data_IF_945639147029
#
_entry.id   IF_945639147029
#
_cell.length_a   1.000
_cell.length_b   1.000
_cell.length_c   1.000
_cell.angle_alpha   90.00
_cell.angle_beta   90.00
_cell.angle_gamma   90.00
#
_symmetry.space_group_name_H-M   'P 1'
#
loop_
_entity.id
_entity.type
_entity.pdbx_description
1 polymer ?
#
# COMPACT_ATOMS: atom_id res chain seq x y z
N UNK A 1 -18.08 -30.03 -53.40
CA UNK A 1 -18.47 -30.14 -51.86
C UNK A 1 -17.76 -28.88 -51.32
N UNK A 2 -18.19 -27.95 -50.74
CA UNK A 2 -16.95 -26.44 -50.38
C UNK A 2 -17.10 -26.87 -48.96
N UNK A 3 -16.31 -27.16 -48.24
CA UNK A 3 -16.37 -27.25 -46.57
C UNK A 3 -16.10 -25.78 -45.90
N UNK A 4 -17.13 -25.41 -45.02
CA UNK A 4 -17.20 -24.22 -44.65
C UNK A 4 -16.54 -24.50 -43.08
N UNK A 5 -15.90 -23.80 -43.03
CA UNK A 5 -14.90 -23.86 -41.63
C UNK A 5 -15.34 -22.51 -40.77
N UNK A 6 -16.56 -22.50 -39.69
CA UNK A 6 -16.78 -22.09 -38.95
C UNK A 6 -15.90 -21.71 -37.94
N UNK A 7 -15.24 -20.48 -38.00
CA UNK A 7 -14.24 -19.53 -36.89
C UNK A 7 -15.75 -19.06 -35.56
N UNK A 8 -15.05 -19.62 -34.43
CA UNK A 8 -16.09 -19.25 -33.27
C UNK A 8 -14.89 -18.20 -32.74
N UNK A 9 -15.48 -16.77 -33.01
CA UNK A 9 -14.03 -16.22 -32.41
C UNK A 9 -14.82 -15.91 -30.70
N UNK A 10 -14.37 -16.67 -30.48
CA UNK A 10 -14.50 -16.50 -28.57
C UNK A 10 -14.39 -15.44 -27.93
N UNK A 11 -15.60 -13.95 -28.14
CA UNK A 11 -14.82 -12.75 -26.89
C UNK A 11 -14.70 -13.32 -25.92
N UNK A 12 -13.54 -12.83 -25.42
CA UNK A 12 -13.23 -12.58 -23.86
C UNK A 12 -13.53 -11.09 -23.29
N UNK A 13 -14.84 -10.73 -22.96
CA UNK A 13 -15.35 -9.65 -22.33
C UNK A 13 -14.08 -9.52 -21.34
N UNK A 14 -13.63 -8.57 -21.27
CA UNK A 14 -12.37 -8.18 -20.52
C UNK A 14 -13.37 -7.18 -19.50
N UNK A 15 -14.01 -7.72 -18.79
CA UNK A 15 -14.63 -6.77 -17.07
C UNK A 15 -13.07 -5.77 -16.76
N UNK A 16 -13.30 -4.55 -17.19
CA UNK A 16 -12.52 -3.33 -17.25
C UNK A 16 -13.39 -3.10 -15.37
N UNK A 17 -12.99 -3.67 -14.08
CA UNK A 17 -13.05 -3.32 -13.20
C UNK A 17 -12.42 -2.39 -12.82
N UNK A 18 -13.84 -0.79 -12.57
CA UNK A 18 -13.20 0.54 -12.46
C UNK A 18 -12.40 0.30 -10.59
N UNK A 19 -11.16 0.08 -10.63
CA UNK A 19 -10.40 0.66 -9.46
C UNK A 19 -10.61 1.56 -8.54
N UNK A 20 -11.80 1.62 -7.99
CA UNK A 20 -12.23 2.43 -6.13
C UNK A 20 -11.50 2.63 -5.51
N UNK A 21 -11.26 3.75 -5.51
CA UNK A 21 -10.18 4.32 -3.89
C UNK A 21 -11.19 4.92 -3.26
N UNK A 22 -11.37 4.61 -1.72
CA UNK A 22 -11.92 5.37 -0.80
C UNK A 22 -10.97 5.27 0.60
N UNK A 23 -11.42 6.18 1.15
CA UNK A 23 -10.59 6.79 2.27
C UNK A 23 -11.33 6.58 4.01
N UNK A 24 -11.49 5.76 4.22
CA UNK A 24 -12.02 5.63 5.81
C UNK A 24 -11.18 6.66 7.13
N UNK A 25 -11.11 7.61 8.04
CA UNK A 25 -10.63 8.53 8.84
C UNK A 25 -10.70 6.93 10.26
N UNK A 26 -9.71 6.49 10.07
CA UNK A 26 -9.52 5.32 11.14
C UNK A 26 -8.64 6.49 12.75
N UNK A 27 -8.05 7.03 12.31
CA UNK A 27 -7.17 7.84 13.49
C UNK A 27 -7.14 9.50 13.52
N UNK A 28 -7.03 10.19 14.25
CA UNK A 28 -6.72 11.44 14.40
C UNK A 28 -5.47 11.84 15.51
N UNK A 29 -5.62 13.14 15.83
CA UNK A 29 -4.83 14.05 16.99
C UNK A 29 -3.22 13.69 16.91
N UNK A 30 -2.30 13.45 15.89
CA UNK A 30 -1.24 13.31 15.98
C UNK A 30 -0.56 14.47 15.21
N UNK A 31 0.47 15.01 15.93
CA UNK A 31 1.26 15.99 15.74
C UNK A 31 2.54 15.64 14.32
N UNK A 32 1.56 16.39 13.27
CA UNK A 32 2.98 16.03 12.03
C UNK A 32 3.22 14.62 11.89
N UNK A 33 2.36 13.57 11.65
CA UNK A 33 2.43 12.13 10.92
C UNK A 33 2.96 12.05 10.02
N UNK A 34 4.36 11.46 10.08
CA UNK A 34 5.49 11.46 8.34
C UNK A 34 5.43 9.92 8.17
N UNK A 35 5.51 9.00 9.16
CA UNK A 35 5.48 7.86 8.82
C UNK A 35 4.14 6.70 9.69
N UNK A 36 3.90 5.34 9.04
CA UNK A 36 3.23 4.44 9.96
C UNK A 36 3.90 3.01 9.77
N UNK A 37 4.16 2.18 10.70
CA UNK A 37 4.64 0.61 11.02
C UNK A 37 4.34 0.05 12.22
N UNK A 38 3.60 -1.13 11.15
CA UNK A 38 3.76 -2.07 12.27
C UNK A 38 5.11 -2.93 12.95
N UNK A 39 5.08 -3.69 14.17
CA UNK A 39 6.13 -3.99 14.43
C UNK A 39 6.02 -5.70 15.08
N UNK A 40 5.40 -6.21 13.63
CA UNK A 40 4.83 -8.24 13.50
C UNK A 40 3.67 -8.33 14.47
N UNK A 41 3.17 -7.16 15.05
CA UNK A 41 1.84 -7.27 15.75
C UNK A 41 0.64 -6.17 15.08
N UNK A 42 -0.84 -6.54 15.76
CA UNK A 42 -1.71 -4.91 15.33
C UNK A 42 -1.83 -4.02 15.76
N UNK A 43 0.03 -3.48 16.56
CA UNK A 43 -0.41 -2.33 16.72
C UNK A 43 0.25 -1.59 15.50
N UNK A 44 -0.15 -0.18 15.40
CA UNK A 44 0.60 0.69 14.67
C UNK A 44 1.48 1.58 15.30
N UNK A 45 2.68 2.19 14.45
CA UNK A 45 3.62 3.01 15.59
C UNK A 45 3.90 4.00 14.22
N UNK A 46 3.06 5.30 14.93
CA UNK A 46 3.24 6.65 13.99
C UNK A 46 4.12 7.54 14.63
N UNK A 47 5.36 7.67 13.24
CA UNK A 47 5.91 8.77 13.80
C UNK A 47 5.59 10.25 13.58
N UNK A 48 5.50 11.17 14.87
CA UNK A 48 5.34 12.42 13.98
C UNK A 48 6.53 13.00 14.56
N UNK A 49 7.02 13.86 13.43
CA UNK A 49 7.79 14.77 12.73
C UNK A 49 8.81 15.61 13.55
N UNK A 50 8.29 15.68 14.96
CA UNK A 50 8.95 16.44 16.04
C UNK A 50 9.74 15.53 16.98
N UNK A 51 9.79 14.31 16.53
CA UNK A 51 10.75 13.30 17.39
C UNK A 51 9.75 12.40 18.30
N UNK A 52 8.73 12.06 18.48
CA UNK A 52 8.07 11.33 18.71
C UNK A 52 7.19 10.16 17.73
N UNK A 53 7.47 8.84 18.40
CA UNK A 53 6.72 8.09 18.31
C UNK A 53 5.58 7.32 18.83
N UNK A 54 4.71 7.45 18.05
CA UNK A 54 3.19 6.97 19.45
C UNK A 54 2.90 5.40 18.68
N UNK A 55 1.93 4.92 19.87
CA UNK A 55 1.23 3.59 19.69
C UNK A 55 -0.12 4.22 19.44
N UNK A 56 -0.55 3.42 18.41
CA UNK A 56 -1.77 3.57 17.35
C UNK A 56 -2.43 2.23 17.44
N UNK A 57 -3.28 1.72 18.50
CA UNK A 57 -3.70 0.35 18.59
C UNK A 57 -4.96 0.04 17.15
N UNK A 58 -5.42 -1.02 17.00
CA UNK A 58 -6.44 -1.79 16.05
C UNK A 58 -7.66 -1.30 15.83
N UNK A 59 -8.21 -0.62 17.34
CA UNK A 59 -9.64 -0.17 17.98
C UNK A 59 -9.74 1.41 17.89
N UNK A 60 -8.47 2.05 16.59
CA UNK A 60 -8.00 3.89 16.58
C UNK A 60 -7.78 4.10 18.14
N UNK A 61 -8.01 3.94 18.91
CA UNK A 61 -6.95 4.30 20.12
C UNK A 61 -5.86 4.39 20.26
N UNK A 62 -4.86 5.67 20.65
CA UNK A 62 -4.04 6.18 21.06
C UNK A 62 -3.16 5.67 22.49
N UNK A 63 -1.97 4.80 22.73
CA UNK A 63 -1.47 4.80 23.93
C UNK A 63 -1.03 6.28 24.68
N UNK A 64 -1.34 6.93 25.96
CA UNK A 64 -1.48 7.92 26.18
C UNK A 64 0.34 8.18 26.60
N UNK A 65 0.80 7.15 26.25
CA UNK A 65 2.88 6.99 27.07
C UNK A 65 3.52 6.93 25.20
N UNK A 66 3.95 7.86 24.55
CA UNK A 66 4.73 7.55 23.58
C UNK A 66 5.69 6.49 23.59
N UNK A 67 5.80 5.41 22.65
CA UNK A 67 6.67 4.54 22.70
C UNK A 67 8.39 5.35 22.41
N UNK A 68 8.41 6.44 22.11
CA UNK A 68 9.55 6.84 21.64
C UNK A 68 9.55 8.34 22.00
N UNK A 69 10.21 9.14 22.45
CA UNK A 69 10.79 10.58 22.63
C UNK A 69 12.01 10.83 22.70
N UNK A 70 12.35 11.59 21.64
CA UNK A 70 13.76 12.19 21.51
C UNK A 70 13.46 13.25 20.92
N UNK A 71 12.37 14.06 20.88
CA UNK A 71 12.40 15.48 20.70
C UNK A 71 13.17 16.55 21.01
N UNK A 72 13.95 16.38 21.72
CA UNK A 72 15.10 17.14 22.31
C UNK A 72 16.36 17.14 21.17
N UNK A 73 16.50 15.72 20.19
CA UNK A 73 17.80 16.10 19.22
C UNK A 73 17.18 16.20 18.17
N UNK A 74 15.91 16.30 17.81
CA UNK A 74 15.27 16.28 16.55
C UNK A 74 15.51 17.62 16.12
N UNK A 75 15.50 18.33 14.78
CA UNK A 75 15.32 19.14 14.08
C UNK A 75 14.37 19.20 13.57
N UNK A 76 12.67 19.91 13.35
CA UNK A 76 11.59 19.42 12.73
C UNK A 76 11.67 20.64 11.96
N UNK A 77 12.08 21.26 11.76
CA UNK A 77 11.38 22.68 10.22
C UNK A 77 11.84 22.17 9.28
N UNK A 78 11.00 22.79 7.97
CA UNK A 78 10.84 22.58 6.80
C UNK A 78 10.90 20.94 6.62
N UNK A 79 11.66 20.18 5.72
CA UNK A 79 10.99 18.69 5.37
C UNK A 79 12.55 18.06 6.44
N UNK A 80 12.71 18.77 7.40
CA UNK A 80 13.52 18.16 8.36
C UNK A 80 12.81 17.14 9.55
N UNK A 81 12.85 16.36 10.28
CA UNK A 81 12.39 15.85 11.54
C UNK A 81 12.99 14.54 11.93
N UNK A 82 12.26 13.81 12.56
CA UNK A 82 12.19 12.23 12.54
C UNK A 82 11.32 12.05 11.35
N UNK A 83 12.12 11.33 10.58
CA UNK A 83 11.29 10.99 9.06
C UNK A 83 10.68 10.00 8.83
N UNK A 84 11.60 8.32 9.65
CA UNK A 84 11.09 7.30 9.74
C UNK A 84 11.65 5.96 10.36
N UNK A 85 10.76 5.08 10.89
CA UNK A 85 11.32 4.43 11.66
C UNK A 85 10.91 2.40 10.80
N UNK A 86 11.92 1.38 11.09
CA UNK A 86 12.08 0.20 10.41
C UNK A 86 12.11 -0.42 11.78
N UNK A 87 11.61 -1.71 11.78
CA UNK A 87 11.59 -2.38 12.82
C UNK A 87 12.25 -3.63 12.57
N UNK A 88 13.62 -4.00 13.22
CA UNK A 88 14.18 -5.06 12.95
C UNK A 88 13.69 -6.46 11.98
N UNK A 89 13.74 -7.42 11.87
CA UNK A 89 13.07 -8.37 11.18
C UNK A 89 12.58 -9.87 12.61
N UNK A 90 13.94 -9.51 13.22
CA UNK A 90 13.85 -10.12 14.66
C UNK A 90 13.78 -9.34 15.45
N UNK A 91 12.42 -8.25 15.76
CA UNK A 91 12.21 -7.46 16.71
C UNK A 91 11.67 -8.11 17.67
N UNK A 92 11.10 -9.20 17.33
CA UNK A 92 10.20 -9.87 18.77
C UNK A 92 11.22 -10.58 19.79
N UNK A 93 12.52 -10.92 19.26
CA UNK A 93 13.27 -11.36 19.67
C UNK A 93 14.44 -10.38 20.36
N UNK A 94 14.60 -9.22 19.70
CA UNK A 94 16.28 -8.39 19.66
C UNK A 94 15.51 -6.92 20.72
N UNK A 95 14.24 -6.90 20.25
CA UNK A 95 13.84 -5.52 20.48
C UNK A 95 14.27 -4.32 19.74
N UNK A 96 15.36 -4.49 18.36
CA UNK A 96 15.84 -3.23 18.04
C UNK A 96 14.84 -2.93 16.83
N UNK A 97 14.86 -1.20 16.62
CA UNK A 97 14.11 -0.62 15.51
C UNK A 97 15.29 1.13 15.25
N UNK A 98 14.97 1.18 14.09
CA UNK A 98 15.81 1.46 13.30
C UNK A 98 15.23 3.05 13.03
N UNK A 99 15.79 4.56 13.28
CA UNK A 99 14.88 5.77 12.60
C UNK A 99 15.98 6.36 11.89
N UNK A 100 15.55 7.29 11.05
CA UNK A 100 16.19 8.39 9.92
C UNK A 100 15.71 9.64 10.86
N UNK A 101 16.39 10.68 11.40
CA UNK A 101 15.95 11.55 11.55
C UNK A 101 17.32 12.63 11.67
N UNK A 102 16.53 14.21 11.65
CA UNK A 102 18.00 15.23 11.24
C UNK A 102 18.12 15.87 12.27
N UNK A 103 19.76 15.48 13.11
CA UNK A 103 20.14 16.34 13.91
C UNK A 103 19.94 17.84 14.76
N UNK A 104 20.23 18.33 15.89
CA UNK A 104 19.89 19.75 15.59
C UNK A 104 21.08 20.61 14.82
N UNK A 105 22.35 19.99 14.36
CA UNK A 105 23.16 20.17 13.55
C UNK A 105 22.81 20.10 12.23
N UNK A 106 21.35 19.83 11.57
CA UNK A 106 21.19 19.60 10.92
C UNK A 106 21.75 18.48 9.61
N UNK A 107 22.22 17.54 10.07
CA UNK A 107 22.46 16.32 9.62
C UNK A 107 21.59 15.29 9.74
N UNK A 108 21.68 14.87 8.85
CA UNK A 108 20.34 13.07 8.59
C UNK A 108 21.45 11.87 9.76
N UNK A 109 20.93 11.96 10.60
CA UNK A 109 21.23 10.41 11.35
C UNK A 109 20.46 9.51 11.17
N UNK A 110 21.28 8.35 11.13
CA UNK A 110 20.28 6.96 11.08
C UNK A 110 21.20 5.99 12.43
N UNK A 111 20.01 5.69 13.44
CA UNK A 111 20.18 5.05 14.77
C UNK A 111 19.32 4.16 14.89
N UNK A 112 20.46 2.96 15.86
CA UNK A 112 19.46 2.25 16.62
C UNK A 112 18.67 2.36 17.60
N UNK A 113 17.90 2.05 18.05
CA UNK A 113 17.22 2.38 19.73
C UNK A 113 16.58 0.44 19.56
N UNK A 114 16.46 0.67 21.50
CA UNK A 114 16.32 -0.52 21.57
C UNK A 114 14.63 -0.57 22.66
N UNK A 115 13.84 -1.68 22.30
CA UNK A 115 13.07 -1.10 23.41
C UNK A 115 13.18 -2.13 24.63
N UNK A 116 12.14 -1.03 25.79
CA UNK A 116 12.46 -1.14 27.34
C UNK A 116 11.25 -2.35 27.32
N UNK A 117 10.25 -2.13 26.90
CA UNK A 117 8.96 -2.71 27.43
C UNK A 117 8.19 -3.13 26.34
N UNK A 118 6.96 -3.45 25.87
CA UNK A 118 6.22 -3.90 25.10
C UNK A 118 5.70 -2.75 24.70
N UNK A 119 5.76 -1.26 25.06
CA UNK A 119 5.10 -0.51 24.67
C UNK A 119 6.34 0.92 24.91
N UNK A 120 7.14 0.70 24.94
CA UNK A 120 7.89 1.76 25.25
C UNK A 120 10.03 1.28 24.83
N UNK A 121 10.07 2.48 24.60
CA UNK A 121 11.72 2.24 24.14
C UNK A 121 12.62 2.79 24.94
N UNK A 122 13.86 2.42 25.14
CA UNK A 122 14.76 3.33 25.99
C UNK A 122 15.74 4.21 25.24
N UNK A 123 15.02 5.68 25.28
CA UNK A 123 15.90 6.79 24.85
C UNK A 123 17.30 6.84 24.54
N UNK A 124 17.83 6.18 25.61
CA UNK A 124 19.44 6.31 26.07
C UNK A 124 20.22 4.95 25.30
N UNK A 125 19.19 4.31 24.71
CA UNK A 125 19.54 3.16 24.13
C UNK A 125 20.28 3.45 22.37
N UNK A 126 20.55 4.90 22.68
CA UNK A 126 21.26 5.30 21.09
C UNK A 126 22.39 4.41 20.50
N UNK A 127 22.24 4.04 19.75
CA UNK A 127 23.27 3.49 18.53
C UNK A 127 23.36 4.20 17.64
N UNK A 128 24.17 5.37 16.88
CA UNK A 128 24.63 5.67 16.13
C UNK A 128 25.03 4.80 14.70
N UNK A 129 24.55 4.70 13.64
CA UNK A 129 25.28 4.04 12.43
C UNK A 129 25.69 4.65 11.62
N UNK A 130 25.14 6.05 10.73
CA UNK A 130 25.67 6.80 10.67
C UNK A 130 25.58 8.14 10.72
N UNK A 131 26.26 9.26 10.10
CA UNK A 131 25.76 10.22 9.99
C UNK A 131 26.39 10.71 8.86
N UNK A 132 25.05 11.54 7.99
CA UNK A 132 25.37 12.39 6.49
C UNK A 132 25.06 13.46 6.59
N UNK A 133 26.18 14.13 6.66
CA UNK A 133 26.29 15.89 6.25
C UNK A 133 25.26 16.29 5.20
N UNK A 134 24.29 17.25 5.79
CA UNK A 134 23.24 17.83 4.63
C UNK A 134 23.40 19.23 4.40
N UNK A 135 24.04 19.94 3.21
CA UNK A 135 24.72 20.86 3.08
C UNK A 135 23.29 22.00 2.89
N UNK A 136 22.29 21.70 2.77
CA UNK A 136 21.06 22.20 2.84
C UNK A 136 19.69 21.83 3.32
N UNK A 137 18.71 22.57 3.70
CA UNK A 137 17.83 22.05 4.49
C UNK A 137 16.45 21.16 4.21
N UNK A 138 16.35 21.25 2.68
CA UNK A 138 15.55 19.93 1.63
C UNK A 138 16.11 19.18 1.23
N UNK A 139 15.28 18.25 0.18
CA UNK A 139 15.48 17.16 0.02
C UNK A 139 16.55 16.22 0.95
N UNK A 140 16.01 16.12 1.79
CA UNK A 140 16.62 15.17 2.78
C UNK A 140 16.04 13.57 2.75
N UNK A 141 15.60 12.78 2.18
CA UNK A 141 14.62 12.16 1.53
C UNK A 141 14.22 11.60 3.07
N UNK A 142 15.00 9.94 3.50
CA UNK A 142 14.87 9.69 4.93
C UNK A 142 14.15 8.17 5.07
N UNK A 143 13.04 7.75 3.87
CA UNK A 143 13.05 6.27 4.91
C UNK A 143 13.69 5.61 4.81
N UNK A 144 13.30 4.25 6.17
CA UNK A 144 13.86 3.27 6.14
C UNK A 144 13.22 1.76 6.27
N UNK A 145 13.08 0.76 5.38
CA UNK A 145 13.04 -0.07 5.05
C UNK A 145 13.87 -1.71 5.26
N UNK A 146 13.71 -2.73 5.81
CA UNK A 146 14.00 -3.73 5.54
C UNK A 146 14.01 -4.50 4.15
N UNK A 147 15.13 -4.93 3.83
CA UNK A 147 15.00 -5.54 2.26
C UNK A 147 14.07 -7.14 2.87
N UNK A 148 12.68 -7.41 1.95
CA UNK A 148 11.79 -8.56 2.38
C UNK A 148 12.50 -10.15 2.33
N UNK A 149 13.53 -9.99 1.23
CA UNK A 149 14.63 -11.20 0.84
C UNK A 149 15.70 -11.48 1.50
N UNK A 150 16.51 -10.30 1.85
CA UNK A 150 17.41 -10.47 2.12
C UNK A 150 17.73 -9.88 3.67
N UNK A 151 17.17 -9.63 4.10
CA UNK A 151 16.87 -9.01 5.53
C UNK A 151 17.90 -7.49 6.27
N UNK A 152 18.45 -7.08 4.78
CA UNK A 152 19.68 -6.00 4.94
C UNK A 152 18.72 -4.17 4.99
N UNK A 153 19.11 -3.76 5.99
CA UNK A 153 18.37 -2.04 6.25
C UNK A 153 18.94 -1.40 4.60
N UNK A 154 17.99 -0.45 3.90
CA UNK A 154 17.89 0.14 2.99
C UNK A 154 16.93 1.52 3.55
N UNK A 155 18.19 2.49 3.11
CA UNK A 155 17.87 3.71 3.27
C UNK A 155 18.26 4.83 2.20
N UNK A 156 17.23 5.84 2.12
CA UNK A 156 16.47 6.57 0.75
C UNK A 156 17.42 7.62 1.29
N UNK A 157 18.28 8.53 0.68
CA UNK A 157 18.97 10.06 0.82
C UNK A 157 18.60 10.86 -0.49
N UNK A 158 18.20 12.00 -0.34
CA UNK A 158 17.76 13.18 -1.13
C UNK A 158 19.23 13.14 -1.27
N UNK A 159 19.41 14.39 -2.68
CA UNK A 159 20.41 14.88 -3.49
C UNK A 159 21.22 16.25 -2.16
N UNK A 160 20.84 16.22 -1.45
CA UNK A 160 21.12 17.52 -0.37
C UNK A 160 20.95 18.84 -0.27
N UNK A 161 19.60 18.51 -1.38
CA UNK A 161 18.96 20.16 -1.30
C UNK A 161 19.75 21.32 -1.88
N UNK A 162 18.61 22.32 -2.21
CA UNK A 162 19.24 23.41 -3.61
C UNK A 162 18.57 22.88 -4.95
N UNK A 163 18.23 23.75 -5.81
CA UNK A 163 17.66 23.55 -6.92
C UNK A 163 18.75 23.02 -8.00
N UNK A 164 18.09 22.01 -8.87
CA UNK A 164 19.42 21.21 -9.80
C UNK A 164 20.49 20.62 -9.36
N UNK A 165 20.82 20.32 -8.16
CA UNK A 165 21.87 19.50 -7.53
C UNK A 165 23.53 20.27 -7.83
N UNK A 166 23.23 21.36 -7.53
CA UNK A 166 24.82 22.26 -7.90
C UNK A 166 25.50 21.29 -7.59
N UNK A 167 26.16 20.44 -6.74
CA UNK A 167 27.12 19.53 -6.17
C UNK A 167 27.44 18.54 -7.28
N UNK A 168 25.97 18.23 -7.85
CA UNK A 168 26.33 16.96 -8.46
C UNK A 168 26.52 15.46 -7.41
N UNK A 169 25.79 15.41 -6.53
CA UNK A 169 25.67 14.54 -5.31
C UNK A 169 25.17 13.91 -5.62
N UNK A 170 23.99 13.66 -6.51
CA UNK A 170 23.45 12.46 -6.44
C UNK A 170 24.07 11.56 -7.74
N UNK A 171 24.43 11.86 -8.68
CA UNK A 171 26.03 11.52 -9.75
C UNK A 171 27.53 10.97 -9.30
N UNK A 172 27.73 11.84 -8.38
CA UNK A 172 28.75 11.10 -7.30
C UNK A 172 29.11 10.06 -6.32
N UNK A 173 29.29 9.09 -7.24
CA UNK A 173 29.94 7.30 -6.06
C UNK A 173 30.47 7.80 -4.73
N UNK A 174 30.90 9.32 -4.43
CA UNK A 174 32.08 9.25 -3.63
C UNK A 174 30.85 9.93 -1.90
N UNK A 175 29.79 10.20 -2.38
CA UNK A 175 28.82 10.57 -1.31
C UNK A 175 27.68 9.96 -1.49
N UNK A 176 27.21 9.97 -0.23
CA UNK A 176 25.99 9.33 0.43
C UNK A 176 24.45 10.14 0.21
N UNK A 177 24.24 10.92 -0.49
CA UNK A 177 23.20 11.77 -0.79
C UNK A 177 23.05 11.64 -2.20
N UNK A 178 21.68 11.80 -2.45
CA UNK A 178 21.20 11.07 -3.70
C UNK A 178 21.33 9.85 -4.24
N UNK A 179 21.01 8.67 -3.11
CA UNK A 179 21.28 7.35 -3.35
C UNK A 179 19.85 6.56 -2.42
N UNK A 180 20.04 5.26 -2.73
CA UNK A 180 19.50 4.11 -2.22
C UNK A 180 20.62 3.70 -1.52
N UNK A 181 20.89 3.65 -0.65
CA UNK A 181 21.78 2.90 0.49
C UNK A 181 21.51 1.59 1.27
N UNK A 182 22.48 0.26 0.95
CA UNK A 182 21.98 -0.96 1.96
C UNK A 182 23.21 -1.01 2.52
N UNK A 183 22.88 -1.69 3.81
CA UNK A 183 23.14 -1.60 4.84
C UNK A 183 23.02 -3.20 5.72
N UNK A 184 24.06 -3.93 6.31
CA UNK A 184 24.10 -5.19 7.22
C UNK A 184 23.85 -4.81 8.99
N UNK A 185 23.33 -4.30 9.59
CA UNK A 185 22.92 -3.87 11.05
C UNK A 185 23.08 -4.83 12.20
N UNK A 186 23.50 -6.65 11.65
CA UNK A 186 23.38 -7.31 12.27
C UNK A 186 24.83 -7.95 12.26
N UNK A 187 25.55 -7.31 11.44
CA UNK A 187 27.76 -7.46 11.66
C UNK A 187 27.74 -6.03 11.88
N UNK A 188 29.05 -6.03 12.13
CA UNK A 188 29.95 -4.43 12.34
C UNK A 188 31.31 -5.17 11.91
N UNK A 189 31.10 -3.96 11.27
CA UNK A 189 32.97 -4.03 10.07
C UNK A 189 33.80 -2.73 10.10
N UNK A 190 35.18 -2.62 10.06
CA UNK A 190 35.78 -1.96 9.93
C UNK A 190 35.73 -0.47 10.51
N UNK A 191 35.05 -0.56 12.08
CA UNK A 191 34.74 0.46 13.19
C UNK A 191 33.64 0.94 13.06
N UNK A 192 33.06 0.72 12.25
CA UNK A 192 31.44 0.90 11.97
C UNK A 192 30.31 0.35 13.04
N UNK A 193 29.33 0.98 12.98
CA UNK A 193 28.51 -0.13 13.63
C UNK A 193 26.96 -0.74 13.09
N UNK A 194 27.54 -1.10 11.66
CA UNK A 194 27.05 -2.04 10.61
C UNK A 194 28.41 -2.57 9.94
N UNK A 195 27.75 -3.64 8.92
CA UNK A 195 28.65 -4.02 7.78
C UNK A 195 27.95 -3.55 7.01
N UNK A 196 28.98 -4.34 5.63
CA UNK A 196 28.95 -4.31 3.91
C UNK A 196 27.64 -5.34 3.46
N UNK A 197 27.18 -5.37 2.83
CA UNK A 197 26.67 -6.27 2.16
C UNK A 197 27.77 -7.07 1.24
N UNK A 198 28.54 -8.27 1.06
CA UNK A 198 29.20 -8.53 0.05
C UNK A 198 29.00 -8.21 -1.26
N UNK A 199 28.03 -8.12 -1.76
CA UNK A 199 27.08 -8.12 -2.76
C UNK A 199 26.65 -6.85 -3.23
N UNK A 200 27.01 -5.81 -1.77
CA UNK A 200 26.97 -3.83 -2.92
C UNK A 200 26.94 -3.92 -3.99
N UNK A 201 26.50 -3.14 -5.25
CA UNK A 201 27.16 -3.93 -6.45
C UNK A 201 28.56 -2.46 -6.44
N UNK A 202 28.56 -1.92 -5.83
CA UNK A 202 29.99 -1.02 -5.69
C UNK A 202 31.38 -1.25 -4.92
N UNK A 203 30.83 -2.26 -4.04
CA UNK A 203 32.13 -3.09 -2.93
C UNK A 203 33.56 -3.41 -3.97
N UNK A 204 34.42 -2.83 -3.57
CA UNK A 204 35.44 -2.86 -4.08
C UNK A 204 36.39 -1.38 -5.27
N UNK A 205 35.19 -1.08 -5.57
CA UNK A 205 35.18 0.35 -5.99
C UNK A 205 35.80 0.98 -5.22
N UNK A 206 37.35 1.36 -5.93
CA UNK A 206 38.13 2.55 -5.07
C UNK A 206 37.16 4.03 -5.34
N UNK A 207 36.70 4.29 -6.64
CA UNK A 207 35.34 5.57 -6.60
C UNK A 207 34.34 5.58 -6.23
N UNK A 208 33.89 4.54 -5.30
CA UNK A 208 32.31 4.87 -5.01
C UNK A 208 32.53 4.45 -3.15
N UNK A 209 31.68 4.52 -2.60
CA UNK A 209 30.92 4.43 -1.26
C UNK A 209 30.41 2.98 -0.89
N UNK A 210 31.15 1.96 -0.73
CA UNK A 210 30.48 0.44 -0.91
C UNK A 210 29.01 0.33 -0.15
N UNK A 211 28.58 1.51 0.46
CA UNK A 211 27.43 1.41 1.37
C UNK A 211 25.84 1.43 0.18
N UNK A 212 26.58 2.07 -0.87
CA UNK A 212 25.85 2.17 -2.28
C UNK A 212 24.81 1.28 -2.95
N UNK A 213 23.36 1.25 -2.72
CA UNK A 213 23.05 0.25 -3.63
C UNK A 213 22.65 0.73 -5.03
N UNK A 214 22.17 1.98 -4.91
CA UNK A 214 21.44 2.81 -6.65
C UNK A 214 21.96 4.10 -6.23
N UNK A 215 22.16 4.96 -7.13
CA UNK A 215 22.17 6.25 -7.31
C UNK A 215 21.39 6.85 -8.41
N UNK A 216 21.63 8.60 -8.39
CA UNK A 216 20.66 9.25 -9.26
C UNK A 216 19.60 9.68 -9.14
N UNK A 217 18.95 9.63 -8.11
CA UNK A 217 18.12 10.18 -7.21
C UNK A 217 17.84 11.84 -6.83
N UNK A 218 17.20 12.18 -6.63
CA UNK A 218 16.85 13.62 -6.37
C UNK A 218 16.44 13.94 -4.48
N UNK A 219 14.92 13.54 -4.52
CA UNK A 219 14.85 13.79 -3.10
C UNK A 219 13.87 12.04 -3.22
N UNK A 220 14.01 10.86 -2.89
CA UNK A 220 13.48 10.19 -2.71
C UNK A 220 12.47 9.82 -1.76
N UNK A 221 11.32 10.80 -1.37
CA UNK A 221 10.44 10.89 0.09
C UNK A 221 10.07 9.29 0.39
N UNK A 222 9.81 8.71 -0.12
CA UNK A 222 8.94 7.16 0.18
C UNK A 222 9.66 6.44 -0.51
N UNK A 223 9.83 5.23 -0.38
CA UNK A 223 9.80 4.03 -1.21
C UNK A 223 8.86 2.78 -0.40
N UNK A 224 9.10 2.01 -1.24
CA UNK A 224 8.49 0.25 -0.50
C UNK A 224 8.82 -1.26 -1.31
N UNK A 225 9.08 -1.92 -0.61
CA UNK A 225 9.22 -3.20 -1.14
C UNK A 225 7.98 -3.83 -1.51
N UNK A 226 7.87 -4.34 -2.68
CA UNK A 226 6.77 -5.71 -2.85
C UNK A 226 7.42 -6.99 -2.88
N UNK A 227 7.20 -7.35 -2.16
CA UNK A 227 7.32 -8.65 -1.23
C UNK A 227 7.55 -10.13 -2.43
N UNK A 228 6.20 -9.92 -2.95
CA UNK A 228 5.60 -10.82 -3.61
C UNK A 228 6.48 -10.90 -4.67
N UNK A 229 6.50 -9.81 -5.93
CA UNK A 229 7.24 -9.47 -6.97
C UNK A 229 8.80 -9.52 -6.59
N UNK A 230 9.23 -8.96 -5.36
CA UNK A 230 10.46 -8.82 -5.01
C UNK A 230 11.05 -7.45 -6.02
N UNK A 231 9.86 -6.56 -6.07
CA UNK A 231 10.71 -5.41 -6.63
C UNK A 231 10.31 -3.88 -5.11
N UNK A 232 11.22 -3.04 -5.57
CA UNK A 232 11.39 -2.05 -4.94
C UNK A 232 10.93 -0.58 -5.79
N UNK A 233 9.62 0.02 -5.47
CA UNK A 233 8.54 1.25 -5.74
C UNK A 233 8.95 2.44 -5.13
N UNK A 234 9.77 3.32 -5.80
CA UNK A 234 10.33 4.62 -4.87
C UNK A 234 9.25 5.52 -5.60
N UNK A 235 8.91 6.90 -4.82
CA UNK A 235 8.58 7.79 -5.15
C UNK A 235 9.83 9.46 -4.98
N UNK A 236 9.99 9.71 -6.40
CA UNK A 236 11.52 10.57 -6.04
C UNK A 236 10.48 12.06 -6.62
N UNK A 237 10.75 12.86 -5.92
CA UNK A 237 10.24 14.56 -6.52
C UNK A 237 10.71 15.29 -7.23
N UNK A 238 10.46 15.66 -8.43
CA UNK A 238 10.80 16.18 -9.12
C UNK A 238 11.40 17.52 -8.73
N UNK A 239 11.89 18.64 -9.82
CA UNK A 239 12.49 19.83 -9.75
C UNK A 239 11.65 20.66 -10.42
N UNK A 240 11.01 20.81 -11.12
CA UNK A 240 10.50 21.73 -12.08
C UNK A 240 9.19 21.10 -12.66
N UNK A 241 8.97 20.13 -13.09
CA UNK A 241 8.45 19.61 -14.55
C UNK A 241 7.72 18.24 -14.21
N UNK A 242 8.36 17.34 -13.61
CA UNK A 242 7.77 16.23 -13.78
C UNK A 242 8.02 15.44 -12.18
N UNK A 243 7.12 14.91 -11.73
CA UNK A 243 6.70 13.95 -10.66
C UNK A 243 7.40 12.35 -11.33
N UNK A 244 7.93 11.47 -10.47
CA UNK A 244 8.50 10.23 -10.99
C UNK A 244 8.14 9.03 -9.73
N UNK A 245 7.43 8.11 -10.52
CA UNK A 245 7.52 6.84 -9.78
C UNK A 245 8.55 5.85 -10.73
N UNK A 246 9.69 4.85 -9.77
CA UNK A 246 10.39 4.54 -9.76
C UNK A 246 10.19 2.86 -9.72
N UNK A 247 10.38 2.19 -10.39
CA UNK A 247 10.32 0.70 -9.75
C UNK A 247 11.31 -0.51 -10.36
N UNK A 248 12.26 -0.65 -9.72
CA UNK A 248 13.28 -1.80 -9.92
C UNK A 248 13.07 -3.41 -9.38
N UNK A 249 13.87 -4.19 -9.90
CA UNK A 249 13.86 -5.34 -9.29
C UNK A 249 14.42 -5.49 -8.11
N UNK A 250 14.85 -6.07 -6.81
CA UNK A 250 15.62 -5.85 -5.60
C UNK A 250 16.54 -7.10 -6.21
N UNK A 251 17.87 -6.02 -6.86
CA UNK A 251 19.12 -6.81 -7.36
C UNK A 251 19.95 -6.24 -7.37
N UNK A 252 21.10 -6.19 -7.21
CA UNK A 252 22.78 -5.43 -6.61
C UNK A 252 23.58 -5.13 -7.69
N UNK A 253 22.12 -4.23 -8.89
CA UNK A 253 22.91 -3.93 -9.92
C UNK A 253 23.50 -2.64 -9.88
N UNK A 254 23.36 -2.07 -9.17
CA UNK A 254 23.69 -0.19 -9.05
C UNK A 254 22.83 0.57 -9.82
N UNK A 255 21.72 0.51 -10.06
CA UNK A 255 20.55 1.47 -10.74
C UNK A 255 21.52 2.89 -10.78
N UNK A 256 21.46 3.46 -11.89
CA UNK A 256 21.26 4.95 -12.09
C UNK A 256 19.77 5.12 -12.49
N UNK A 257 18.72 5.96 -11.67
CA UNK A 257 17.84 7.27 -12.05
C UNK A 257 18.02 8.05 -12.29
N UNK A 258 19.08 8.59 -12.83
CA UNK A 258 19.56 9.92 -13.71
C UNK A 258 19.36 11.30 -13.58
N UNK A 259 18.95 11.23 -12.01
CA UNK A 259 19.19 12.99 -11.71
C UNK A 259 20.83 13.19 -11.12
N UNK A 260 21.16 14.25 -11.67
CA UNK A 260 20.40 15.40 -12.27
C UNK A 260 20.17 15.69 -14.06
N UNK A 261 20.83 14.66 -14.83
CA UNK A 261 20.54 14.37 -16.24
C UNK A 261 19.66 14.65 -16.40
N UNK A 262 18.72 13.82 -16.39
CA UNK A 262 17.13 13.68 -16.49
C UNK A 262 16.47 14.38 -15.55
N UNK A 263 15.15 15.16 -15.33
CA UNK A 263 14.12 14.70 -14.51
C UNK A 263 12.41 14.19 -15.25
N UNK A 264 12.24 13.17 -15.08
CA UNK A 264 11.67 12.19 -15.51
C UNK A 264 12.55 11.32 -16.68
N UNK A 265 11.36 11.76 -17.83
CA UNK A 265 12.19 10.90 -18.89
C UNK A 265 13.15 12.69 -20.34
N UNK A 266 12.64 13.44 -19.54
CA UNK A 266 12.92 14.60 -20.46
C UNK A 266 15.07 15.43 -19.81
N UNK A 267 15.50 15.55 -20.41
CA UNK A 267 17.00 16.31 -20.23
C UNK A 267 16.96 17.42 -19.23
N UNK A 268 17.66 17.20 -18.09
CA UNK A 268 17.59 18.68 -17.70
C UNK A 268 18.83 19.20 -17.56
N UNK A 269 20.15 18.35 -17.17
CA UNK A 269 21.67 18.75 -17.22
C UNK A 269 22.16 17.74 -17.68
N UNK A 270 22.01 17.39 -18.75
CA UNK A 270 23.11 16.47 -19.06
C UNK A 270 25.01 16.44 -19.32
N UNK A 271 25.64 18.00 -19.00
CA UNK A 271 26.50 17.86 -18.94
C UNK A 271 27.31 17.19 -18.34
N UNK A 272 28.61 15.58 -18.81
CA UNK A 272 29.11 15.35 -18.12
C UNK A 272 28.11 13.65 -17.26
N UNK A 273 27.36 13.54 -18.08
CA UNK A 273 26.28 12.45 -18.21
C UNK A 273 26.72 10.97 -18.70
N UNK A 274 26.33 10.17 -18.00
CA UNK A 274 26.49 8.69 -18.53
C UNK A 274 25.18 9.00 -19.96
N UNK A 275 25.59 7.88 -20.57
CA UNK A 275 24.56 7.18 -21.66
C UNK A 275 23.24 7.32 -21.67
N UNK A 276 22.73 7.43 -21.84
CA UNK A 276 21.25 7.32 -21.57
C UNK A 276 20.84 6.27 -21.38
N UNK A 277 20.70 5.15 -22.21
CA UNK A 277 20.54 3.99 -22.14
C UNK A 277 21.67 3.17 -20.61
N UNK A 278 22.18 3.35 -20.08
CA UNK A 278 22.66 3.31 -19.19
C UNK A 278 21.85 3.60 -17.68
N UNK A 279 20.84 4.32 -18.48
CA UNK A 279 20.29 4.88 -17.19
C UNK A 279 18.79 3.97 -16.78
N UNK A 280 18.49 4.15 -15.22
CA UNK A 280 16.68 3.61 -15.47
C UNK A 280 16.06 4.47 -15.04
N UNK A 281 14.98 4.65 -16.13
CA UNK A 281 14.13 5.74 -15.95
C UNK A 281 12.97 5.02 -15.34
N UNK A 282 12.11 5.77 -14.72
CA UNK A 282 10.74 5.89 -14.34
C UNK A 282 9.83 5.16 -15.09
N UNK A 283 8.83 4.38 -14.05
CA UNK A 283 7.74 3.57 -14.97
C UNK A 283 6.36 4.52 -14.83
N UNK A 284 6.28 5.20 -14.14
CA UNK A 284 5.29 6.63 -14.06
C UNK A 284 6.17 7.83 -14.02
N UNK A 285 5.04 8.59 -14.90
CA UNK A 285 5.78 10.64 -14.51
C UNK A 285 4.55 10.73 -15.24
N UNK A 286 4.56 12.33 -14.27
CA UNK A 286 3.09 13.04 -14.28
C UNK A 286 3.46 14.44 -13.81
N UNK A 287 2.75 15.56 -14.66
CA UNK A 287 3.29 16.96 -14.35
C UNK A 287 3.93 17.28 -13.36
N UNK A 288 4.42 18.06 -12.52
CA UNK A 288 4.26 18.62 -11.13
C UNK A 288 2.50 19.69 -11.21
N UNK A 289 1.86 19.35 -10.43
CA UNK A 289 0.87 19.72 -10.40
C UNK A 289 1.14 21.86 -10.02
N UNK A 290 -0.07 22.69 -10.46
CA UNK A 290 0.34 24.32 -10.15
C UNK A 290 0.62 24.35 -8.73
N UNK A 291 0.37 23.55 -7.83
CA UNK A 291 0.15 23.85 -6.53
C UNK A 291 1.64 23.27 -5.73
N UNK A 292 2.40 23.45 -6.95
CA UNK A 292 4.26 22.73 -6.26
C UNK A 292 4.34 21.54 -5.34
N UNK A 293 3.06 20.56 -5.46
CA UNK A 293 2.70 19.20 -5.10
C UNK A 293 3.75 18.29 -4.82
N UNK A 294 4.33 17.79 -4.63
CA UNK A 294 5.11 16.63 -4.72
C UNK A 294 4.50 15.24 -4.71
N UNK A 295 5.13 14.16 -5.17
CA UNK A 295 5.12 12.62 -5.38
C UNK A 295 5.26 12.35 -3.37
N UNK A 296 4.77 11.89 -2.85
CA UNK A 296 4.45 10.85 -1.56
C UNK A 296 5.25 9.84 -1.26
N UNK A 297 4.99 9.46 -2.66
CA UNK A 297 5.26 7.58 -2.74
C UNK A 297 3.98 6.83 -2.58
N UNK A 298 4.29 5.47 -2.73
CA UNK A 298 3.43 4.68 -2.13
C UNK A 298 3.31 3.46 -1.83
N UNK A 299 2.80 2.63 -1.97
CA UNK A 299 2.67 0.85 -1.82
C UNK A 299 1.91 0.01 -2.74
N UNK A 300 2.80 -1.20 -2.79
CA UNK A 300 1.29 -1.96 -3.38
C UNK A 300 0.55 -2.70 -2.75
N UNK A 301 -1.07 -2.79 -2.65
CA UNK A 301 -1.78 -3.57 -2.05
C UNK A 301 -1.31 -4.80 -1.71
N UNK A 302 -1.21 -5.46 -0.85
CA UNK A 302 -1.21 -6.73 -0.51
C UNK A 302 -1.92 -7.10 0.31
N UNK A 303 -3.39 -6.40 0.90
CA UNK A 303 -4.41 -7.07 1.91
C UNK A 303 -5.42 -7.80 1.19
N UNK A 304 -5.85 -8.87 1.89
CA UNK A 304 -6.82 -9.39 1.90
C UNK A 304 -8.13 -9.20 1.19
N UNK A 305 -8.87 -7.58 1.89
CA UNK A 305 -10.16 -7.36 2.03
C UNK A 305 -10.14 -6.83 0.61
N UNK A 306 -9.74 -5.96 -0.48
CA UNK A 306 -10.11 -5.35 -1.16
C UNK A 306 -9.66 -6.10 -2.59
N UNK A 307 -10.15 -7.00 -3.43
CA UNK A 307 -9.72 -7.56 -4.38
C UNK A 307 -9.44 -7.15 -5.84
N UNK A 308 -9.70 -5.69 -5.59
CA UNK A 308 -10.00 -4.63 -7.09
C UNK A 308 -8.57 -3.85 -7.04
N UNK A 309 -7.95 -3.95 -5.93
CA UNK A 309 -6.93 -3.56 -5.83
C UNK A 309 -5.69 -3.86 -5.68
N UNK A 310 -5.56 -5.24 -5.58
CA UNK A 310 -4.62 -6.17 -5.09
C UNK A 310 -3.61 -6.24 -6.32
N UNK A 311 -2.66 -6.01 -6.05
CA UNK A 311 -1.06 -5.97 -6.61
C UNK A 311 -0.97 -4.46 -7.28
N UNK A 312 -1.31 -3.31 -6.90
CA UNK A 312 -2.13 -2.32 -7.68
C UNK A 312 -1.00 -1.13 -6.64
N UNK A 313 0.07 -1.11 -6.95
CA UNK A 313 0.96 0.56 -6.54
C UNK A 313 0.14 1.54 -6.37
N UNK A 314 -0.33 2.21 -4.99
CA UNK A 314 -1.40 3.09 -4.46
C UNK A 314 -0.13 4.41 -4.37
N UNK A 315 0.01 5.83 -4.68
CA UNK A 315 0.62 6.52 -4.43
C UNK A 315 -0.31 7.78 -4.15
N UNK A 316 0.10 9.10 -3.55
CA UNK A 316 -0.47 10.22 -3.37
C UNK A 316 0.29 11.35 -3.90
N UNK A 317 -0.24 12.43 -3.96
CA UNK A 317 0.71 13.89 -4.50
C UNK A 317 0.26 14.34 -3.19
N UNK A 318 1.10 14.93 -2.18
CA UNK A 318 1.15 15.87 -1.10
C UNK A 318 0.78 17.25 -1.55
N UNK A 319 -0.24 17.85 -0.98
CA UNK A 319 -0.72 19.17 -0.90
C UNK A 319 -1.97 19.24 -1.85
N UNK A 320 -1.85 18.45 -2.77
CA UNK A 320 -3.16 18.69 -3.52
C UNK A 320 -4.59 17.51 -3.54
N UNK A 321 -4.31 16.48 -2.69
CA UNK A 321 -4.72 15.66 -2.37
C UNK A 321 -4.92 14.43 -3.18
N UNK A 322 -4.03 14.40 -3.95
CA UNK A 322 -4.53 13.71 -4.96
C UNK A 322 -4.12 12.17 -4.88
N UNK A 323 -4.59 11.45 -4.95
CA UNK A 323 -4.13 9.99 -4.96
C UNK A 323 -4.23 9.17 -6.48
N UNK A 324 -3.25 8.16 -7.07
CA UNK A 324 -2.89 7.85 -7.80
C UNK A 324 -2.92 6.23 -7.71
N UNK A 325 -2.89 5.43 -8.96
CA UNK A 325 -2.32 4.01 -9.16
C UNK A 325 -1.38 3.74 -10.42
N UNK A 326 -0.67 3.16 -10.12
CA UNK A 326 -0.14 1.98 -11.02
C UNK A 326 -0.27 0.87 -10.94
N UNK A 327 -1.01 0.18 -12.33
CA UNK A 327 -1.06 -1.34 -11.94
C UNK A 327 0.24 -1.78 -12.87
N UNK A 328 0.30 -2.99 -13.13
CA UNK A 328 1.25 -4.17 -13.16
C UNK A 328 1.63 -3.73 -14.85
N UNK A 329 0.73 -3.35 -15.93
CA UNK A 329 1.07 -2.83 -16.93
C UNK A 329 2.00 -1.81 -17.04
N UNK A 330 1.91 -0.48 -16.50
CA UNK A 330 2.82 0.41 -15.68
C UNK A 330 1.56 1.50 -16.22
N UNK A 331 0.43 1.11 -16.20
CA UNK A 331 -0.77 2.03 -16.14
C UNK A 331 -1.07 2.95 -15.43
N UNK A 332 -0.59 4.53 -15.17
CA UNK A 332 -0.84 5.09 -14.36
C UNK A 332 -2.55 5.33 -14.65
N UNK A 333 -3.17 5.67 -13.40
CA UNK A 333 -4.45 6.13 -13.06
C UNK A 333 -4.68 7.30 -11.96
N UNK A 334 -5.09 8.30 -12.07
CA UNK A 334 -5.61 9.57 -11.28
C UNK A 334 -6.68 9.17 -10.86
N UNK A 335 -6.66 8.85 -9.46
CA UNK A 335 -8.19 8.96 -8.82
C UNK A 335 -8.86 10.71 -8.36
N UNK A 336 -8.20 11.53 -8.56
CA UNK A 336 -8.69 13.05 -8.16
C UNK A 336 -8.32 13.02 -6.85
N UNK A 337 -8.19 14.11 -6.63
CA UNK A 337 -8.09 14.92 -5.04
C UNK A 337 -9.38 14.77 -3.72
N UNK A 338 -8.70 13.73 -3.06
CA UNK A 338 -9.22 13.26 -1.71
C UNK A 338 -9.26 14.34 -0.52
N UNK A 339 -10.37 14.82 -0.52
CA UNK A 339 -10.66 15.82 0.77
C UNK A 339 -9.52 16.55 0.90
N UNK A 340 -8.84 17.20 0.17
CA UNK A 340 -7.62 18.48 0.01
C UNK A 340 -6.64 17.81 1.02
N UNK A 341 -6.16 16.95 1.30
CA UNK A 341 -5.66 16.10 2.28
C UNK A 341 -4.32 16.30 2.18
N UNK A 342 -2.98 16.55 2.64
CA UNK A 342 -2.01 16.48 2.47
C UNK A 342 -1.25 15.26 2.84
N UNK A 343 -1.36 14.61 2.13
CA UNK A 343 -0.51 12.48 2.04
C UNK A 343 0.74 12.68 1.88
N UNK A 344 1.34 12.26 2.74
CA UNK A 344 3.05 12.38 3.32
C UNK A 344 3.29 10.75 3.18
N UNK A 345 2.68 10.21 3.49
CA UNK A 345 3.60 8.35 3.51
C UNK A 345 2.68 7.55 3.58
N UNK A 346 2.67 6.16 3.36
CA UNK A 346 1.44 4.60 2.84
C UNK A 346 2.67 4.04 4.38
N UNK A 347 1.71 2.71 4.57
CA UNK A 347 1.92 1.95 5.40
C UNK A 347 1.30 0.63 5.38
N UNK A 348 1.20 -0.22 6.19
CA UNK A 348 0.19 -1.41 6.77
C UNK A 348 0.01 -2.00 7.34
N UNK A 349 -0.70 -2.30 8.09
CA UNK A 349 -0.81 -3.46 9.00
C UNK A 349 -0.14 -4.73 9.07
N UNK A 350 -0.30 -5.65 9.82
CA UNK A 350 0.14 -6.75 10.13
C UNK A 350 -0.67 -8.14 8.93
N UNK A 351 -2.04 -7.39 8.56
CA UNK A 351 -2.71 -8.03 8.14
C UNK A 351 -2.76 -7.68 6.20
N UNK A 352 -1.43 -6.73 6.16
CA UNK A 352 -1.18 -5.76 4.37
C UNK A 352 -2.29 -5.13 4.47
N UNK A 353 -3.36 -4.78 5.45
CA UNK A 353 -4.45 -3.49 5.03
C UNK A 353 -3.59 -2.21 4.90
N UNK A 354 -4.02 -1.47 4.05
CA UNK A 354 -3.22 -0.29 3.95
C UNK A 354 -3.70 0.73 4.87
N UNK A 355 -2.67 1.59 5.17
CA UNK A 355 -3.30 3.10 5.44
C UNK A 355 -2.03 4.53 5.03
N UNK A 356 -2.90 5.34 4.97
CA UNK A 356 -2.54 6.42 4.44
C UNK A 356 -2.24 7.80 5.49
N UNK A 357 -1.16 8.71 5.75
CA UNK A 357 -1.03 9.47 6.95
C UNK A 357 -1.06 10.94 6.22
N UNK A 358 -2.05 11.47 6.97
CA UNK A 358 -2.28 13.13 6.22
C UNK A 358 -1.29 13.86 7.30
N UNK A 359 -0.62 14.85 7.46
CA UNK A 359 0.78 15.49 8.07
C UNK A 359 -0.28 16.06 8.73
N UNK A 360 -1.40 16.51 8.60
CA UNK A 360 -2.60 17.70 9.13
C UNK A 360 -3.03 16.74 10.30
N UNK A 361 -2.19 15.27 11.12
CA UNK A 361 -2.56 14.93 12.17
C UNK A 361 -3.57 13.63 12.17
N UNK A 362 -4.10 13.05 10.69
CA UNK A 362 -5.22 12.29 10.46
C UNK A 362 -4.31 10.79 9.76
N UNK A 363 -4.96 9.77 10.54
CA UNK A 363 -4.77 8.16 9.58
C UNK A 363 -5.89 7.88 9.02
N UNK A 364 -5.77 7.50 8.07
CA UNK A 364 -6.84 6.72 7.19
C UNK A 364 -6.48 5.70 6.59
N UNK A 365 -7.64 4.81 6.54
CA UNK A 365 -6.94 3.05 5.88
C UNK A 365 -7.68 3.71 4.43
N UNK A 366 -6.64 2.68 3.30
CA UNK A 366 -7.10 2.88 1.98
C UNK A 366 -8.01 1.81 1.67
N UNK A 367 -9.24 1.99 0.87
CA UNK A 367 -10.19 0.83 1.16
C UNK A 367 -10.28 1.12 -0.40
N UNK A 368 -10.52 -0.53 -1.04
CA UNK A 368 -10.88 -0.56 -2.78
C UNK A 368 -12.71 -1.27 -2.02
N UNK A 369 -13.17 -1.20 -3.40
CA UNK A 369 -14.43 -1.99 -4.18
C UNK A 369 -14.46 -3.19 -2.87
N UNK A 370 -15.14 -3.38 -1.84
CA UNK A 370 -15.58 -4.92 -1.33
C UNK A 370 -16.53 -4.90 -2.43
N UNK A 371 -16.08 -6.33 -2.94
CA UNK A 371 -16.87 -7.20 -3.63
C UNK A 371 -18.04 -7.90 -2.63
N UNK A 372 -18.68 -7.23 -2.12
CA UNK A 372 -19.74 -7.85 -1.39
C UNK A 372 -20.41 -8.56 -2.21
N UNK A 373 -20.72 -9.68 -2.02
CA UNK A 373 -22.17 -10.52 -2.70
C UNK A 373 -22.80 -9.94 -1.69
N UNK A 374 -23.45 -9.42 -2.25
CA UNK A 374 -25.28 -8.51 -1.70
C UNK A 374 -25.76 -9.83 -0.31
N UNK A 375 -25.25 -8.92 0.88
CA UNK A 375 -25.74 -10.33 1.49
C UNK A 375 -27.09 -10.00 1.53
N UNK A 376 -27.93 -11.30 1.46
CA UNK A 376 -28.86 -11.55 0.95
C UNK A 376 -29.33 -11.71 2.02
N UNK A 377 -29.84 -10.25 2.32
CA UNK A 377 -31.06 -10.11 3.24
C UNK A 377 -31.95 -11.56 3.44
N UNK A 378 -31.63 -12.35 4.59
CA UNK A 378 -32.72 -13.48 4.76
C UNK A 378 -33.64 -13.35 4.86
N UNK A 379 -34.03 -12.70 3.78
CA UNK A 379 -35.87 -12.85 3.68
C UNK A 379 -36.22 -13.97 4.12
N UNK A 380 -37.06 -14.12 5.28
CA UNK A 380 -37.71 -15.32 6.02
C UNK A 380 -38.57 -16.28 4.88
N UNK A 381 -38.14 -17.00 4.55
CA UNK A 381 -39.21 -17.56 3.59
C UNK A 381 -38.96 -18.47 4.16
N UNK A 382 -40.28 -19.15 4.98
CA UNK A 382 -40.84 -20.30 5.42
C UNK A 382 -41.20 -20.83 4.18
N UNK A 383 -40.86 -22.25 4.14
CA UNK A 383 -41.73 -23.65 3.13
C UNK A 383 -42.18 -24.56 4.48
N UNK A 384 -43.43 -24.90 4.47
CA UNK A 384 -43.82 -26.15 5.65
C UNK A 384 -45.13 -26.79 4.91
N UNK A 385 -45.32 -28.03 5.35
CA UNK A 385 -44.54 -28.59 6.40
C UNK A 385 -43.36 -29.40 5.25
N UNK A 386 -42.72 -29.40 5.31
CA UNK A 386 -41.24 -30.07 4.94
C UNK A 386 -40.63 -30.85 5.95
N UNK A 387 -40.16 -32.17 5.33
CA UNK A 387 -40.92 -33.67 3.87
C UNK A 387 -42.62 -33.16 4.16
N UNK A 388 -42.99 -33.02 2.90
CA UNK A 388 -44.36 -32.41 2.38
C UNK A 388 -45.12 -33.91 1.52
N UNK A 389 -45.95 -33.58 1.65
CA UNK A 389 -46.94 -34.90 1.22
C UNK A 389 -47.97 -34.27 -0.04
N UNK A 390 -49.21 -33.58 0.45
CA UNK A 390 -49.96 -32.97 -0.31
C UNK A 390 -50.18 -31.50 -0.48
N UNK A 391 -49.74 -30.94 0.50
CA UNK A 391 -49.49 -29.42 0.58
C UNK A 391 -48.25 -28.90 0.90
N UNK A 392 -47.80 -27.86 0.58
CA UNK A 392 -46.64 -27.16 1.04
C UNK A 392 -47.59 -25.31 1.03
N UNK A 393 -46.91 -24.90 2.28
CA UNK A 393 -47.16 -23.37 2.43
C UNK A 393 -46.20 -22.88 2.22
N UNK A 394 -45.87 -21.83 1.60
CA UNK A 394 -44.91 -20.77 1.35
C UNK A 394 -45.24 -19.43 2.07
N UNK A 395 -44.16 -19.18 3.28
CA UNK A 395 -44.93 -17.76 3.79
C UNK A 395 -43.28 -16.86 3.93
N UNK A 396 -43.90 -15.59 3.69
CA UNK A 396 -42.69 -14.65 3.37
C UNK A 396 -42.52 -13.63 4.48
N UNK A 397 -43.14 -13.83 5.79
CA UNK A 397 -43.63 -13.03 7.36
C UNK A 397 -43.74 -11.51 6.64
N UNK A 398 -43.62 -10.51 6.05
CA UNK A 398 -43.64 -9.28 5.77
C UNK A 398 -43.75 -8.66 4.69
N UNK A 399 -43.38 -9.70 3.31
CA UNK A 399 -43.17 -9.27 1.86
C UNK A 399 -44.35 -10.02 1.06
N UNK A 400 -44.19 -9.65 -0.24
CA UNK A 400 -45.44 -9.87 -1.44
C UNK A 400 -44.71 -10.64 -2.28
N UNK A 401 -45.28 -12.42 -2.49
CA UNK A 401 -44.67 -13.35 -2.81
C UNK A 401 -45.04 -12.44 -4.78
N UNK A 402 -43.94 -12.56 -5.40
CA UNK A 402 -44.57 -12.24 -7.17
C UNK A 402 -44.90 -13.97 -7.99
N UNK A 403 -43.85 -14.35 -7.89
CA UNK A 403 -43.73 -16.16 -8.33
C UNK A 403 -43.32 -17.14 -7.74
N UNK A 404 -44.09 -18.10 -8.00
CA UNK A 404 -43.35 -19.05 -7.34
C UNK A 404 -43.10 -20.70 -8.61
N UNK A 405 -42.12 -21.22 -8.38
CA UNK A 405 -42.38 -22.44 -9.13
C UNK A 405 -41.81 -23.31 -8.59
N UNK A 406 -41.49 -24.67 -8.66
CA UNK A 406 -41.41 -25.75 -8.40
C UNK A 406 -40.74 -26.55 -9.28
N UNK A 407 -39.33 -27.12 -9.66
CA UNK A 407 -38.50 -28.04 -10.29
C UNK A 407 -38.15 -29.09 -9.48
N UNK A 408 -37.39 -30.12 -10.44
CA UNK A 408 -36.38 -31.04 -9.72
C UNK A 408 -35.59 -30.68 -9.85
N UNK A 409 -34.46 -32.34 -9.70
CA UNK A 409 -33.26 -32.03 -10.02
C UNK A 409 -32.39 -31.70 -11.59
N UNK A 410 -33.47 -31.95 -12.70
CA UNK A 410 -32.88 -31.97 -13.85
C UNK A 410 -33.26 -30.55 -14.30
N UNK A 411 -34.54 -29.86 -13.97
CA UNK A 411 -34.84 -28.37 -13.67
C UNK A 411 -36.12 -28.31 -14.72
N UNK A 412 -36.84 -29.45 -14.73
CA UNK A 412 -38.31 -30.14 -14.90
C UNK A 412 -39.21 -29.76 -14.67
N UNK A 413 -40.21 -28.20 -15.02
CA UNK A 413 -41.09 -27.84 -14.33
C UNK A 413 -42.16 -28.35 -13.48
N UNK A 414 -42.59 -27.94 -12.41
CA UNK A 414 -44.08 -29.06 -12.43
C UNK A 414 -44.75 -27.93 -11.99
N UNK A 415 -44.81 -27.11 -10.96
CA UNK A 415 -45.79 -25.86 -10.90
C UNK A 415 -45.11 -24.67 -10.86
N UNK A 416 -45.80 -23.64 -11.68
CA UNK A 416 -45.14 -22.35 -11.70
C UNK A 416 -46.24 -21.22 -12.11
N UNK A 417 -46.38 -20.31 -10.93
CA UNK A 417 -47.40 -19.34 -10.60
C UNK A 417 -47.07 -17.99 -10.78
N UNK A 418 -47.40 -16.93 -11.27
CA UNK A 418 -46.87 -15.42 -11.47
C UNK A 418 -47.62 -14.40 -11.05
N UNK A 419 -47.62 -13.15 -10.62
CA UNK A 419 -48.35 -12.12 -9.99
C UNK A 419 -49.58 -12.59 -9.18
N UNK A 420 -48.68 -13.54 -8.21
CA UNK A 420 -49.46 -13.82 -6.33
C UNK A 420 -49.90 -12.47 -5.46
N UNK A 421 -48.99 -12.09 -5.48
CA UNK A 421 -49.00 -10.72 -4.41
C UNK A 421 -49.67 -11.08 -3.29
N UNK A 422 -49.48 -12.14 -2.48
CA UNK A 422 -49.59 -12.69 -1.05
C UNK A 422 -48.39 -12.86 0.09
N UNK A 423 -48.26 -12.24 1.16
CA UNK A 423 -47.58 -12.81 1.85
C UNK A 423 -47.32 -14.61 2.29
N UNK A 424 -48.73 -15.12 1.88
CA UNK A 424 -48.92 -16.67 2.08
C UNK A 424 -49.05 -17.15 0.69
N UNK A 425 -48.81 -18.53 0.26
CA UNK A 425 -49.63 -19.36 -0.54
C UNK A 425 -49.11 -20.95 -0.06
N UNK A 426 -50.54 -21.37 -0.42
CA UNK A 426 -50.30 -22.77 -0.07
C UNK A 426 -50.90 -23.54 -1.74
N UNK A 427 -49.83 -24.72 -1.84
CA UNK A 427 -49.73 -25.22 -3.04
C UNK A 427 -50.07 -26.00 -2.90
N UNK A 428 -51.08 -27.29 -4.02
CA UNK A 428 -51.42 -28.73 -3.84
C UNK A 428 -49.81 -29.57 -4.87
N UNK A 429 -49.50 -29.94 -3.71
CA UNK A 429 -47.92 -31.02 -4.51
C UNK A 429 -48.78 -32.56 -4.22
N UNK A 430 -49.48 -32.88 -4.30
CA UNK A 430 -49.99 -34.11 -4.28
C UNK A 430 -49.76 -35.07 -5.80
N UNK A 431 -49.50 -34.16 -6.65
CA UNK A 431 -48.85 -35.18 -8.22
C UNK A 431 -47.88 -34.97 -8.06
N UNK A 432 -47.03 -34.52 -7.23
CA UNK A 432 -45.40 -34.68 -7.39
C UNK A 432 -45.30 -36.14 -7.06
N UNK A 433 -44.06 -36.43 -8.07
CA UNK A 433 -43.60 -37.97 -7.15
C UNK A 433 -42.55 -38.30 -5.73
N UNK A 434 -42.82 -38.86 -4.74
CA UNK A 434 -41.33 -38.99 -3.60
C UNK A 434 -40.17 -38.56 -4.41
N UNK A 435 -39.63 -37.42 -3.71
CA UNK A 435 -38.23 -37.30 -4.46
C UNK A 435 -38.10 -35.77 -3.65
N UNK A 436 -36.84 -34.98 -4.65
CA UNK A 436 -36.13 -33.74 -4.23
C UNK A 436 -36.34 -32.66 -5.14
N UNK A 437 -36.69 -31.31 -4.75
CA UNK A 437 -37.46 -30.65 -5.42
C UNK A 437 -36.85 -28.81 -5.05
N UNK A 438 -36.87 -28.25 -6.01
CA UNK A 438 -36.26 -26.77 -5.94
C UNK A 438 -37.59 -25.86 -5.55
N UNK A 439 -37.77 -24.82 -4.76
CA UNK A 439 -38.99 -24.40 -4.56
C UNK A 439 -38.24 -23.31 -4.80
N UNK A 440 -38.39 -21.90 -6.09
CA UNK A 440 -38.02 -20.71 -6.35
C UNK A 440 -39.22 -19.66 -6.00
N UNK A 441 -38.67 -19.30 -5.32
CA UNK A 441 -40.12 -17.87 -4.85
C UNK A 441 -39.04 -16.45 -5.40
N UNK A 442 -39.90 -15.88 -5.93
CA UNK A 442 -39.52 -14.23 -6.12
C UNK A 442 -40.50 -13.23 -5.06
N UNK A 443 -39.66 -12.20 -4.69
CA UNK A 443 -40.45 -11.31 -3.58
C UNK A 443 -40.35 -10.38 -4.64
N UNK A 444 -41.43 -9.42 -5.07
CA UNK A 444 -41.58 -8.50 -5.46
C UNK A 444 -40.92 -8.03 -6.78
N UNK A 445 -39.79 -7.45 -6.80
CA UNK A 445 -38.22 -7.08 -7.94
C UNK A 445 -36.92 -7.72 -7.57
N UNK A 446 -37.24 -8.09 -6.45
CA UNK A 446 -36.29 -8.98 -5.79
C UNK A 446 -35.61 -10.34 -6.49
N UNK A 447 -34.00 -10.69 -6.46
CA UNK A 447 -33.73 -12.06 -6.42
C UNK A 447 -34.49 -12.96 -6.27
N UNK A 448 -34.68 -14.07 -6.74
CA UNK A 448 -35.17 -15.07 -6.76
C UNK A 448 -34.03 -15.91 -5.48
N UNK A 449 -35.49 -16.23 -5.05
CA UNK A 449 -34.98 -17.44 -3.53
C UNK A 449 -35.30 -18.77 -3.39
N UNK A 450 -34.09 -19.64 -3.58
CA UNK A 450 -34.23 -20.98 -3.45
C UNK A 450 -34.81 -21.87 -2.54
N UNK A 451 -35.43 -22.56 -2.14
CA UNK A 451 -35.73 -23.36 -0.82
C UNK A 451 -35.80 -25.45 -1.11
N UNK A 452 -35.21 -25.98 -0.64
CA UNK A 452 -34.71 -27.41 -0.57
C UNK A 452 -36.47 -28.12 0.02
N UNK A 453 -37.08 -28.65 -1.33
CA UNK A 453 -38.30 -29.54 -0.91
C UNK A 453 -37.88 -31.03 -0.56
N UNK A 454 -38.32 -31.76 0.18
CA UNK A 454 -38.85 -32.93 0.31
C UNK A 454 -40.29 -33.63 -0.24
N UNK A 455 -40.47 -34.38 -1.00
CA UNK A 455 -41.81 -35.06 -1.33
C UNK A 455 -41.74 -36.46 -0.78
N UNK A 456 -42.79 -36.62 0.32
CA UNK A 456 -42.64 -38.19 0.79
C UNK A 456 -44.16 -39.19 -0.02
#
# INVERSE_FOLDING_TARGET
MKKITLYFMCMMYAFSFSQNIELELFANGFSSPVSIRHAGDSRLFVVEKGGVIKILNSDGTTNPTPFLDIDAQVSSGGERGLLALAFHPDYTTNGFFYVNYINNSGDTVISRFTRSSTNTADSNSELELMTIPQPYSNHNGGDLHFGPTDGYLYISTGDGGSGGDPGNRSQNLEELLGKMLRIDVDNTANGKNYAIPTDNPFVGNANALDEIWAYGLRNPWRFSFDAITNEMWIGDVGQNSTEEVNRVTVSPVGYNFGWRCYEGSDPFNTTGCPPMETLTFPVAEYPIPPCFCSVAGGQVYRGSVYSDIYGVYIFATTGDGTISTVDASNNLINHGNYNDGSWVSFGEDINKEMYIVDINGNIHRVQGTVLSVPEFEEQNISISPNPASKNLNINTENSFISSISIIDLKGSMYFSEQNIFLSEKNIDISSLSKGFYFVKVKIGNSSEIVKKLIVK
#
